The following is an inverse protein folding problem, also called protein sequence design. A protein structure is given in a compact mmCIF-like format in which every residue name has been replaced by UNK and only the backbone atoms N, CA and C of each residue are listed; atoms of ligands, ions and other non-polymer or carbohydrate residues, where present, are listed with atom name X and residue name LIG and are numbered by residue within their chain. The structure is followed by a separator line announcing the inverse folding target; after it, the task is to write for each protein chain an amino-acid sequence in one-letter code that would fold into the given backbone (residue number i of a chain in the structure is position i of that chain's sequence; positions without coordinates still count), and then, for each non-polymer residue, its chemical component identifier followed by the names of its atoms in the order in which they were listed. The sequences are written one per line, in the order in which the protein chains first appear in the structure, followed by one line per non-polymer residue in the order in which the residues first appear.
data_IF_351222421247
#
_entry.id   IF_351222421247
#
_cell.length_a   1.000
_cell.length_b   1.000
_cell.length_c   1.000
_cell.angle_alpha   90.00
_cell.angle_beta   90.00
_cell.angle_gamma   90.00
#
_symmetry.space_group_name_H-M   'P 1'
#
loop_
_entity.id
_entity.type
_entity.pdbx_description
1 polymer ?
#
# COMPACT_ATOMS: atom_id res chain seq x y z
N UNK A 1 8.69 6.15 -6.15
CA UNK A 1 8.82 5.96 -7.80
C UNK A 1 7.57 6.29 -8.62
N UNK A 2 7.34 6.96 -9.65
CA UNK A 2 6.70 7.14 -10.59
C UNK A 2 5.94 5.58 -11.27
N UNK A 3 4.88 5.21 -11.73
CA UNK A 3 3.97 3.89 -12.17
C UNK A 3 5.06 4.05 -13.73
N UNK A 4 5.69 2.63 -13.76
CA UNK A 4 6.50 2.33 -14.68
C UNK A 4 8.15 3.01 -14.88
N UNK A 5 8.39 3.52 -14.04
CA UNK A 5 10.06 4.07 -13.69
C UNK A 5 10.97 2.94 -13.11
N UNK A 6 11.95 3.08 -13.44
CA UNK A 6 12.44 2.26 -12.27
C UNK A 6 12.48 2.05 -11.05
N UNK A 7 12.32 1.62 -10.18
CA UNK A 7 12.57 1.56 -8.43
C UNK A 7 13.56 1.90 -8.42
N UNK A 8 13.67 2.65 -7.50
CA UNK A 8 15.39 3.34 -6.78
C UNK A 8 15.11 2.78 -5.44
N UNK A 9 16.06 2.82 -4.38
CA UNK A 9 16.67 2.64 -3.50
C UNK A 9 15.31 3.15 -2.36
N UNK A 10 15.16 4.08 -2.85
CA UNK A 10 13.44 4.97 -1.80
C UNK A 10 12.17 4.00 -2.13
N UNK A 11 11.93 3.40 -3.10
CA UNK A 11 11.17 2.36 -3.58
C UNK A 11 10.65 1.03 -3.15
N UNK A 12 12.02 0.10 -2.92
CA UNK A 12 12.74 -1.11 -2.66
C UNK A 12 13.90 -0.73 -1.55
N UNK A 13 13.92 -1.86 -0.99
CA UNK A 13 15.49 -2.48 -0.35
C UNK A 13 15.81 -3.63 -0.96
N UNK A 14 15.46 -3.54 -2.50
CA UNK A 14 16.24 -5.01 -3.10
C UNK A 14 16.97 -4.20 -4.08
N UNK A 15 18.50 -4.83 -4.19
CA UNK A 15 19.64 -4.28 -4.73
C UNK A 15 19.51 -4.74 -6.52
N UNK A 16 18.55 -5.69 -6.58
CA UNK A 16 18.39 -6.37 -8.12
C UNK A 16 16.90 -6.30 -8.31
N UNK A 17 16.26 -6.25 -9.18
CA UNK A 17 14.64 -6.07 -9.46
C UNK A 17 14.43 -7.74 -9.29
N UNK A 18 13.57 -7.81 -8.28
CA UNK A 18 12.89 -9.01 -8.42
C UNK A 18 13.59 -10.30 -7.87
N UNK A 19 14.90 -10.37 -7.51
CA UNK A 19 15.34 -11.48 -6.82
C UNK A 19 16.32 -10.67 -6.04
N UNK A 20 16.47 -11.59 -5.10
CA UNK A 20 17.38 -11.71 -3.91
C UNK A 20 19.59 -11.91 -4.64
N UNK A 21 20.38 -11.14 -4.28
CA UNK A 21 21.69 -11.33 -4.50
C UNK A 21 22.49 -13.10 -3.84
N UNK A 22 22.54 -13.57 -4.67
CA UNK A 22 23.70 -14.58 -4.57
C UNK A 22 24.53 -14.75 -3.33
N UNK A 23 23.91 -15.88 -2.25
CA UNK A 23 24.39 -15.77 -0.62
C UNK A 23 23.29 -15.42 0.48
N UNK A 24 22.39 -14.77 -0.23
CA UNK A 24 21.19 -14.26 0.76
C UNK A 24 19.96 -15.02 0.60
N UNK A 25 19.96 -15.69 1.75
CA UNK A 25 18.34 -16.52 1.66
C UNK A 25 16.95 -15.48 2.37
N UNK A 26 16.07 -15.86 2.25
CA UNK A 26 15.22 -14.60 2.83
C UNK A 26 13.99 -15.93 3.61
N UNK A 27 13.68 -15.66 4.79
CA UNK A 27 12.74 -16.57 5.13
C UNK A 27 11.39 -15.27 5.23
N UNK A 28 10.47 -15.37 3.91
CA UNK A 28 8.83 -14.56 4.32
C UNK A 28 8.00 -15.53 5.63
N UNK A 29 7.16 -15.02 6.67
CA UNK A 29 6.60 -15.00 7.87
C UNK A 29 5.79 -14.03 7.88
N UNK A 30 5.55 -13.26 7.24
CA UNK A 30 4.62 -12.24 6.88
C UNK A 30 4.31 -11.22 5.37
N UNK A 31 2.78 -11.23 5.62
CA UNK A 31 3.08 -10.28 4.25
C UNK A 31 2.05 -8.82 4.66
N UNK A 32 2.61 -7.42 4.53
CA UNK A 32 1.84 -6.04 4.64
C UNK A 32 1.40 -5.54 3.36
N UNK A 33 0.21 -4.84 3.30
CA UNK A 33 0.41 -3.42 2.35
C UNK A 33 -0.27 -2.20 3.01
N UNK A 34 0.69 -1.81 2.32
CA UNK A 34 0.92 -0.01 2.78
C UNK A 34 -0.01 0.61 1.62
N UNK A 35 -0.82 1.17 1.73
CA UNK A 35 -1.86 2.55 1.06
C UNK A 35 -1.15 4.18 1.86
N UNK A 36 -0.70 4.60 0.86
CA UNK A 36 -0.33 6.12 1.88
C UNK A 36 -1.15 7.25 0.01
N UNK A 37 -2.46 7.94 0.20
CA UNK A 37 -2.75 8.89 -0.41
C UNK A 37 -1.99 9.83 -0.23
N UNK A 38 -1.92 10.56 -1.57
CA UNK A 38 -1.28 11.69 -1.78
C UNK A 38 -2.50 13.06 -1.75
N UNK A 39 -2.21 14.37 -2.22
CA UNK A 39 -3.11 15.53 -2.38
C UNK A 39 -2.69 16.26 -3.75
N UNK A 40 -2.71 15.38 -4.78
CA UNK A 40 -2.55 16.14 -6.10
C UNK A 40 -3.12 14.79 -7.18
N UNK A 41 -3.80 15.24 -7.94
CA UNK A 41 -4.04 14.73 -9.45
C UNK A 41 -3.23 14.64 -10.93
N UNK A 42 -2.14 15.52 -10.33
CA UNK A 42 -0.91 15.58 -12.07
C UNK A 42 -0.23 14.39 -11.49
N UNK A 43 -0.78 13.88 -13.18
CA UNK A 43 0.16 12.53 -13.39
C UNK A 43 1.76 12.58 -12.93
N UNK A 44 1.71 11.33 -12.27
CA UNK A 44 3.10 10.95 -11.79
C UNK A 44 3.66 11.78 -10.72
N UNK A 45 3.22 13.09 -10.57
CA UNK A 45 3.23 13.41 -9.20
C UNK A 45 2.75 13.12 -7.78
N UNK A 46 3.43 12.78 -6.82
CA UNK A 46 3.06 12.35 -5.62
C UNK A 46 3.44 13.66 -4.53
N UNK A 47 2.17 14.13 -3.99
CA UNK A 47 2.68 15.09 -2.82
C UNK A 47 2.09 14.42 -1.98
N UNK A 48 3.00 14.30 -0.45
CA UNK A 48 2.36 14.38 0.86
C UNK A 48 1.13 14.77 1.30
N UNK A 49 -0.17 14.18 1.43
CA UNK A 49 -1.15 15.03 2.34
C UNK A 49 -0.54 15.71 3.37
N UNK A 50 -1.73 16.96 3.26
CA UNK A 50 -1.04 17.93 4.82
C UNK A 50 -2.78 17.70 5.29
N UNK A 51 -2.53 17.08 6.72
CA UNK A 51 -4.12 16.73 7.17
C UNK A 51 -4.59 18.16 7.66
N UNK A 52 -3.95 19.37 7.90
CA UNK A 52 -4.15 20.49 8.73
C UNK A 52 -4.98 21.40 7.73
N UNK A 53 -4.54 21.65 6.27
CA UNK A 53 -5.00 22.18 5.16
C UNK A 53 -6.93 22.42 5.21
N UNK A 54 -7.65 23.03 5.97
CA UNK A 54 -9.34 23.19 5.82
C UNK A 54 -9.31 24.41 4.63
N UNK A 55 -9.30 24.03 3.20
CA UNK A 55 -10.08 25.51 2.56
C UNK A 55 -11.28 24.77 2.65
N UNK A 56 -12.03 25.95 2.48
CA UNK A 56 -13.71 25.05 2.47
C UNK A 56 -14.20 25.01 0.48
N UNK A 57 -13.38 25.00 -0.14
CA UNK A 57 -13.66 24.22 -1.66
C UNK A 57 -12.56 23.35 -2.16
N UNK A 58 -11.37 22.61 -1.14
CA UNK A 58 -10.15 22.21 -1.25
C UNK A 58 -10.37 20.97 -0.39
N UNK A 59 -11.90 21.29 0.77
CA UNK A 59 -11.94 20.29 2.05
C UNK A 59 -12.45 18.93 1.65
N UNK A 60 -13.48 19.34 0.49
CA UNK A 60 -14.06 17.79 -0.33
C UNK A 60 -12.99 16.85 -0.46
N UNK A 61 -12.38 17.55 -1.07
CA UNK A 61 -11.01 16.68 -1.89
C UNK A 61 -10.13 16.19 -1.17
N UNK A 62 -9.42 16.58 -0.04
CA UNK A 62 -8.84 16.25 1.09
C UNK A 62 -9.31 15.94 1.86
N UNK A 63 -10.04 15.76 2.23
CA UNK A 63 -11.16 14.83 3.16
C UNK A 63 -11.72 13.33 2.33
N UNK A 64 -11.90 13.12 0.93
CA UNK A 64 -12.23 12.27 0.42
C UNK A 64 -10.78 11.56 0.05
N UNK A 65 -9.72 11.71 -0.20
CA UNK A 65 -8.43 10.84 0.06
C UNK A 65 -8.57 9.72 1.51
N UNK A 66 -9.41 10.09 2.26
CA UNK A 66 -9.85 9.02 3.62
C UNK A 66 -10.34 8.02 2.88
N UNK A 67 -11.40 8.16 2.08
CA UNK A 67 -12.07 7.74 1.24
C UNK A 67 -11.69 6.54 -0.06
N UNK A 68 -10.64 7.21 -0.22
CA UNK A 68 -9.37 6.38 -0.83
C UNK A 68 -9.18 4.82 0.01
N UNK A 69 -8.67 5.13 0.66
CA UNK A 69 -8.16 3.96 2.10
C UNK A 69 -9.01 3.09 2.16
N UNK A 70 -10.39 3.59 1.92
CA UNK A 70 -11.38 2.12 2.13
C UNK A 70 -11.48 1.98 0.75
N UNK A 71 -11.43 2.69 -0.51
CA UNK A 71 -11.87 1.86 -1.68
C UNK A 71 -10.98 0.87 -2.14
N UNK A 72 -9.33 1.18 -1.81
CA UNK A 72 -8.54 0.26 -2.09
C UNK A 72 -8.30 -0.90 -0.89
N UNK A 73 -8.43 -0.47 0.35
CA UNK A 73 -8.49 -1.65 0.92
C UNK A 73 -9.75 -2.55 1.19
N UNK A 74 -10.75 -2.62 0.35
CA UNK A 74 -12.13 -2.82 0.63
C UNK A 74 -12.18 -3.98 -1.36
N UNK A 75 -11.13 -3.72 -2.04
CA UNK A 75 -11.08 -4.09 -3.45
C UNK A 75 -10.00 -4.63 -3.97
N UNK A 76 -9.66 -5.65 -5.38
CA UNK A 76 -8.59 -6.34 -4.92
C UNK A 76 -7.93 -7.29 -4.78
N UNK A 77 -6.51 -7.69 -4.77
CA UNK A 77 -6.18 -9.32 -4.36
C UNK A 77 -4.86 -8.86 -4.70
N UNK A 78 -4.13 -9.91 -3.87
CA UNK A 78 -2.64 -9.73 -3.95
C UNK A 78 -2.23 -11.51 -4.32
N UNK A 79 -1.21 -11.29 -5.30
CA UNK A 79 -0.88 -12.20 -5.59
C UNK A 79 0.76 -12.28 -5.25
N UNK A 80 1.09 -13.34 -4.44
CA UNK A 80 2.80 -13.73 -4.42
C UNK A 80 3.20 -14.91 -5.63
N UNK A 81 4.14 -14.78 -6.61
CA UNK A 81 4.52 -15.87 -7.47
C UNK A 81 5.86 -15.85 -6.81
N UNK A 82 6.31 -16.90 -6.75
CA UNK A 82 7.95 -17.26 -7.11
C UNK A 82 8.11 -18.23 -8.37
N UNK A 83 8.82 -17.94 -9.32
CA UNK A 83 8.98 -18.72 -10.75
C UNK A 83 8.25 -18.26 -11.10
N UNK A 84 7.05 -19.89 -11.75
CA UNK A 84 5.79 -20.24 -12.69
C UNK A 84 5.10 -20.54 -11.59
N UNK A 85 5.65 -20.45 -10.04
CA UNK A 85 4.20 -20.77 -9.17
C UNK A 85 3.86 -19.67 -8.37
N UNK A 86 2.44 -19.90 -8.63
CA UNK A 86 1.96 -19.10 -7.28
C UNK A 86 1.92 -19.40 -5.61
N UNK A 87 2.39 -19.09 -4.24
CA UNK A 87 2.60 -19.33 -3.29
C UNK A 87 1.48 -18.85 -2.29
N UNK A 88 0.70 -17.59 -2.74
CA UNK A 88 -0.49 -17.15 -2.19
C UNK A 88 -1.33 -16.37 -3.16
N UNK A 89 -2.72 -16.07 -3.37
CA UNK A 89 -3.70 -15.33 -3.58
C UNK A 89 -4.79 -15.03 -2.84
N UNK A 90 -4.92 -14.07 -2.29
CA UNK A 90 -5.74 -13.57 -1.55
C UNK A 90 -6.37 -12.19 -1.68
N UNK A 91 -7.82 -11.91 -1.25
CA UNK A 91 -8.61 -11.04 -1.30
C UNK A 91 -9.59 -10.93 -0.33
N UNK A 92 -9.89 -9.97 0.11
CA UNK A 92 -9.97 -8.31 -0.38
C UNK A 92 -8.48 -7.62 0.24
N UNK A 93 -7.90 -6.81 0.23
CA UNK A 93 -6.90 -6.47 0.33
C UNK A 93 -6.70 -5.88 1.57
N UNK A 94 -8.17 -5.52 2.46
CA UNK A 94 -7.95 -5.64 3.55
C UNK A 94 -7.27 -6.66 4.75
N UNK A 95 -7.14 -7.69 4.04
CA UNK A 95 -6.23 -9.03 4.43
C UNK A 95 -5.10 -9.40 4.85
N UNK A 96 -4.49 -8.00 4.25
CA UNK A 96 -2.60 -7.50 4.31
C UNK A 96 -2.96 -6.21 5.45
N UNK A 97 -3.51 -6.19 5.96
CA UNK A 97 -3.30 -4.52 7.13
C UNK A 97 -1.91 -4.24 7.41
N UNK A 98 -1.59 -2.91 7.69
CA UNK A 98 -0.21 -2.64 8.00
C UNK A 98 0.12 -3.05 9.45
N UNK A 99 1.21 -3.00 9.84
CA UNK A 99 1.40 -3.58 11.40
C UNK A 99 2.07 -1.92 11.73
N UNK A 100 2.49 -1.17 11.16
CA UNK A 100 2.62 0.43 11.36
C UNK A 100 1.28 1.27 10.56
N UNK A 101 0.50 2.13 11.22
CA UNK A 101 -0.16 3.40 10.32
C UNK A 101 -0.54 4.17 10.97
N UNK A 102 -0.70 5.66 10.39
CA UNK A 102 -1.22 6.71 11.25
C UNK A 102 -2.52 7.06 11.40
N UNK A 103 -2.68 7.49 12.56
CA UNK A 103 -4.14 7.50 12.98
C UNK A 103 -4.85 9.09 13.52
N UNK A 104 -5.58 8.84 12.30
CA UNK A 104 -6.45 10.27 12.59
C UNK A 104 -7.84 10.48 13.12
N UNK A 105 -8.55 10.22 13.78
CA UNK A 105 -9.78 10.49 14.15
C UNK A 105 -10.16 11.95 14.10
N UNK A 106 -10.90 12.12 13.33
CA UNK A 106 -11.45 13.30 12.59
C UNK A 106 -12.58 13.79 12.14
N UNK A 107 -13.87 15.60 12.99
CA UNK A 107 -14.64 15.81 12.38
C UNK A 107 -14.80 16.94 11.96
N UNK A 108 -15.25 17.19 11.06
CA UNK A 108 -15.59 18.92 10.44
C UNK A 108 -17.01 19.27 9.78
N UNK A 109 -17.66 20.34 10.14
CA UNK A 109 -17.72 21.19 10.03
C UNK A 109 -17.90 22.38 9.37
N UNK A 110 -18.28 22.68 8.58
CA UNK A 110 -18.25 24.37 7.75
C UNK A 110 -19.81 24.87 7.72
N UNK A 111 -19.51 26.11 8.35
CA UNK A 111 -20.53 27.20 8.20
C UNK A 111 -20.55 28.14 6.83
N UNK A 112 -20.00 27.37 5.99
CA UNK A 112 -20.33 27.82 4.32
C UNK A 112 -21.61 28.00 3.86
N UNK A 113 -22.23 29.03 3.60
CA UNK A 113 -23.35 28.85 2.50
C UNK A 113 -23.48 28.46 1.49
N UNK A 114 -22.76 28.06 0.80
CA UNK A 114 -22.38 27.23 -0.48
C UNK A 114 -21.90 25.70 -0.31
N UNK A 115 -21.09 25.70 0.64
CA UNK A 115 -20.41 24.71 0.41
C UNK A 115 -20.37 24.06 1.94
N UNK A 116 -21.43 23.88 2.50
CA UNK A 116 -21.39 22.65 3.71
C UNK A 116 -21.44 21.73 3.80
N UNK A 117 -20.29 21.29 4.48
CA UNK A 117 -20.10 19.98 4.64
C UNK A 117 -19.85 19.55 5.54
N UNK A 118 -20.36 18.18 6.55
CA UNK A 118 -20.47 17.87 7.70
C UNK A 118 -20.25 16.66 7.77
N UNK A 119 -19.07 15.81 8.22
CA UNK A 119 -18.17 14.50 8.32
C UNK A 119 -17.63 14.36 9.27
N UNK A 120 -17.65 13.16 9.40
CA UNK A 120 -16.74 12.44 10.54
C UNK A 120 -16.24 11.56 9.55
N UNK A 121 -14.76 11.22 10.06
CA UNK A 121 -14.15 10.26 9.06
C UNK A 121 -12.91 9.59 10.13
N UNK A 122 -13.15 8.38 9.99
CA UNK A 122 -11.78 7.51 10.37
C UNK A 122 -11.78 6.17 9.62
N UNK A 123 -10.98 5.95 8.52
CA UNK A 123 -10.51 4.75 7.89
C UNK A 123 -9.09 4.38 8.13
N UNK A 124 -8.54 3.22 8.32
CA UNK A 124 -7.61 2.86 8.60
C UNK A 124 -7.60 1.37 8.03
N UNK A 125 -6.53 0.98 7.72
CA UNK A 125 -6.27 -1.06 7.81
C UNK A 125 -5.64 -0.65 9.08
N UNK A 126 -6.34 -1.83 9.72
CA UNK A 126 -5.76 -2.19 10.99
C UNK A 126 -5.94 -3.41 11.34
N UNK A 127 -4.93 -4.42 12.01
CA UNK A 127 -5.35 -5.57 12.12
C UNK A 127 -3.78 -6.37 12.48
N UNK A 128 -3.42 -7.46 12.60
CA UNK A 128 -2.46 -8.50 12.41
C UNK A 128 -2.02 -8.65 10.63
N UNK A 129 -0.67 -8.43 10.74
CA UNK A 129 0.10 -8.62 9.35
C UNK A 129 -0.97 -10.23 9.17
N UNK A 130 -1.16 -10.21 8.00
CA UNK A 130 -0.85 -11.58 7.01
C UNK A 130 0.06 -12.51 7.32
N UNK A 131 0.00 -13.97 8.20
CA UNK A 131 0.80 -14.66 8.37
C UNK A 131 1.28 -16.06 7.41
N UNK A 132 2.23 -16.25 7.09
CA UNK A 132 2.08 -17.13 5.50
C UNK A 132 2.50 -18.47 6.64
N UNK A 133 1.57 -19.20 6.22
CA UNK A 133 1.77 -20.54 7.06
C UNK A 133 1.60 -21.51 5.91
N UNK A 134 2.77 -22.57 5.55
CA UNK A 134 4.26 -22.38 5.94
C UNK A 134 4.95 -21.58 5.34
N UNK A 135 5.32 -20.73 5.80
CA UNK A 135 6.30 -19.61 5.70
C UNK A 135 7.47 -20.25 4.40
N UNK A 136 7.43 -19.53 3.68
CA UNK A 136 8.19 -19.65 2.60
C UNK A 136 9.64 -19.15 2.29
N UNK A 137 10.39 -19.76 2.08
CA UNK A 137 11.79 -19.54 2.01
C UNK A 137 12.40 -18.47 0.28
N UNK A 138 12.69 -17.66 0.34
CA UNK A 138 13.15 -17.00 -0.80
C UNK A 138 14.44 -17.68 -0.84
N UNK A 139 14.85 -18.30 -1.70
CA UNK A 139 16.16 -19.04 -2.38
C UNK A 139 17.07 -17.38 -3.17
N UNK A 140 18.27 -17.61 -2.77
CA UNK A 140 19.13 -16.74 -3.63
C UNK A 140 19.06 -16.99 -5.28
N UNK A 141 18.90 -15.70 -5.71
CA UNK A 141 19.06 -15.99 -7.36
C UNK A 141 17.71 -16.33 -8.15
N UNK A 142 16.48 -16.22 -7.04
CA UNK A 142 15.10 -17.14 -7.93
C UNK A 142 14.42 -16.01 -7.99
N UNK A 143 13.61 -15.55 -8.82
CA UNK A 143 13.44 -14.32 -9.79
C UNK A 143 11.29 -14.48 -8.43
N UNK A 144 11.26 -13.60 -8.29
CA UNK A 144 9.81 -12.79 -7.45
C UNK A 144 9.08 -12.45 -7.65
N UNK A 145 7.98 -12.43 -7.41
CA UNK A 145 6.72 -11.12 -7.93
C UNK A 145 5.71 -10.97 -6.85
N UNK A 146 5.43 -9.70 -6.12
CA UNK A 146 4.36 -9.59 -5.86
C UNK A 146 3.65 -8.72 -6.38
N UNK A 147 1.96 -9.10 -6.73
CA UNK A 147 1.53 -8.53 -8.27
C UNK A 147 0.15 -8.19 -7.27
N UNK A 148 -0.32 -6.74 -7.20
CA UNK A 148 -2.04 -6.21 -6.39
C UNK A 148 -2.61 -6.22 -8.07
N UNK A 149 -3.35 -6.81 -7.88
CA UNK A 149 -4.65 -7.03 -9.40
C UNK A 149 -5.98 -6.54 -8.86
N UNK A 150 -6.93 -5.57 -9.86
CA UNK A 150 -7.99 -4.93 -9.34
C UNK A 150 -8.84 -5.64 -10.48
N UNK A 151 -10.10 -5.78 -10.06
CA UNK A 151 -10.98 -6.52 -10.86
C UNK A 151 -11.63 -5.48 -12.46
N UNK A 152 -11.56 -4.67 -11.83
CA UNK A 152 -11.60 -3.16 -12.67
C UNK A 152 -10.89 -2.16 -12.09
N UNK A 153 -10.44 -0.81 -12.86
CA UNK A 153 -9.99 0.24 -12.16
C UNK A 153 -10.95 0.55 -10.98
N UNK A 154 -10.44 0.83 -10.26
CA UNK A 154 -10.75 1.17 -8.63
C UNK A 154 -10.87 2.21 -8.50
N UNK A 155 -12.10 3.34 -9.17
CA UNK A 155 -12.18 4.28 -8.73
C UNK A 155 -11.46 4.97 -7.15
N UNK A 156 -10.22 5.70 -7.23
CA UNK A 156 -10.08 6.36 -6.11
C UNK A 156 -11.00 7.46 -5.67
N UNK A 157 -12.26 7.81 -4.82
CA UNK A 157 -12.92 9.03 -4.66
C UNK A 157 -12.16 10.80 -4.62
N UNK A 158 -11.01 10.45 -4.35
CA UNK A 158 -10.51 11.96 -4.21
C UNK A 158 -9.95 12.15 -5.42
N UNK A 159 -9.54 11.62 -5.93
CA UNK A 159 -8.76 11.73 -8.12
C UNK A 159 -7.43 11.86 -8.05
N UNK A 160 -6.87 11.79 -6.41
CA UNK A 160 -5.52 12.03 -6.35
C UNK A 160 -4.67 10.20 -6.62
N UNK A 161 -3.31 10.72 -6.62
CA UNK A 161 -2.14 9.68 -6.75
C UNK A 161 -1.62 9.33 -5.42
N UNK A 162 -1.52 8.25 -5.37
CA UNK A 162 -1.57 7.37 -3.62
C UNK A 162 0.29 6.33 -4.16
N UNK A 163 0.58 5.99 -3.36
CA UNK A 163 1.62 5.30 -3.36
C UNK A 163 1.31 3.90 -2.30
N UNK A 164 1.81 2.85 -3.18
CA UNK A 164 1.48 1.38 -3.09
C UNK A 164 2.65 0.74 -2.15
N UNK A 165 2.57 0.09 -1.34
CA UNK A 165 4.16 -0.57 -0.84
C UNK A 165 3.49 -2.11 -0.41
N UNK A 166 4.25 -2.90 -0.70
CA UNK A 166 4.49 -4.35 -0.31
C UNK A 166 5.31 -4.62 0.75
N UNK A 167 5.23 -4.96 1.95
CA UNK A 167 6.53 -5.56 2.82
C UNK A 167 6.10 -6.98 2.95
N UNK A 168 7.19 -7.57 2.63
CA UNK A 168 7.86 -8.93 3.07
C UNK A 168 8.06 -9.34 4.14
N UNK A 169 7.90 -9.84 5.48
CA UNK A 169 8.67 -9.60 6.86
C UNK A 169 8.92 -10.85 6.91
N UNK A 170 10.07 -11.00 7.82
CA UNK A 170 11.02 -11.95 8.28
C UNK A 170 12.34 -11.86 8.26
N UNK A 171 13.12 -12.77 8.12
CA UNK A 171 14.65 -12.48 8.22
C UNK A 171 15.49 -13.23 7.39
N UNK A 172 16.40 -12.45 7.16
CA UNK A 172 17.58 -13.19 6.02
C UNK A 172 18.23 -14.49 6.86
N UNK A 173 18.90 -15.58 6.01
CA UNK A 173 19.26 -16.73 6.18
C UNK A 173 20.68 -16.17 5.43
N UNK A 174 21.94 -16.69 5.98
CA UNK A 174 23.04 -17.02 5.75
C UNK A 174 23.01 -18.42 4.90
N UNK A 175 23.80 -18.79 3.79
CA UNK A 175 24.07 -20.28 3.83
C UNK A 175 25.47 -20.40 4.84
N UNK A 176 25.14 -21.31 5.37
CA UNK A 176 26.06 -21.39 6.81
C UNK A 176 27.59 -22.40 5.80
N UNK A 177 28.60 -21.61 6.38
CA UNK A 177 30.15 -21.78 6.10
C UNK A 177 30.24 -23.50 6.68
#
# INVERSE_FOLDING_TARGET
GTAGTAKTLWDTNLELPNTLPSGKAFMIESIEVLFFPGSVSTANTYTIANPALFNATASAAVSAQIADVNSFYQSGMLELNILSKNYLRETPMIAFPPKANFNLDAAYASNSATTAELGAVNMRAAGRPYYIDPTIALQPAVNFEVVIRFPAAVATPSGFNARVGVILDGYFMRASQ
#
